data_IF_904723211230
#
_entry.id   IF_904723211230
#
_cell.length_a   1.000
_cell.length_b   1.000
_cell.length_c   1.000
_cell.angle_alpha   90.00
_cell.angle_beta   90.00
_cell.angle_gamma   90.00
#
_symmetry.space_group_name_H-M   'P 1'
#
loop_
_entity.id
_entity.type
_entity.pdbx_description
1 polymer ?
#
# COMPACT_ATOMS: atom_id res chain seq x y z
N UNK A 1 25.62 8.42 17.30
CA UNK A 1 24.11 9.03 17.65
C UNK A 1 23.54 9.44 16.44
N UNK A 2 23.93 10.54 15.57
CA UNK A 2 23.36 11.04 14.43
C UNK A 2 23.84 10.00 13.24
N UNK A 3 24.84 8.82 13.35
CA UNK A 3 25.02 8.06 12.04
C UNK A 3 23.84 7.16 12.67
N UNK A 4 23.61 6.81 13.61
CA UNK A 4 22.23 5.51 14.04
C UNK A 4 21.21 5.88 13.67
N UNK A 5 20.95 7.16 13.57
CA UNK A 5 19.58 8.16 13.30
C UNK A 5 19.99 7.74 12.03
N UNK A 6 20.24 8.38 11.02
CA UNK A 6 20.33 8.18 9.66
C UNK A 6 20.38 7.26 9.35
N UNK A 7 20.99 5.99 9.88
CA UNK A 7 20.54 4.65 9.07
C UNK A 7 18.81 4.28 9.35
N UNK A 8 18.69 4.66 10.60
CA UNK A 8 17.10 4.45 10.97
C UNK A 8 16.41 5.29 9.57
N UNK A 9 16.48 5.78 9.39
CA UNK A 9 15.86 7.17 8.36
C UNK A 9 16.16 6.44 7.06
N UNK A 10 16.83 6.49 7.08
CA UNK A 10 17.28 5.49 5.48
C UNK A 10 16.49 4.13 5.31
N UNK A 11 16.89 3.49 6.21
CA UNK A 11 16.05 2.07 6.23
C UNK A 11 14.77 2.18 6.35
N UNK A 12 13.78 3.35 7.03
CA UNK A 12 12.92 3.91 6.54
C UNK A 12 12.30 4.25 5.59
N UNK A 13 12.70 5.19 5.02
CA UNK A 13 12.86 5.38 3.33
C UNK A 13 12.83 4.46 2.30
N UNK A 14 13.52 3.49 2.64
CA UNK A 14 13.92 2.40 1.98
C UNK A 14 12.09 1.08 1.96
N UNK A 15 11.79 1.34 3.10
CA UNK A 15 10.87 0.04 3.77
C UNK A 15 9.28 1.00 2.96
N UNK A 16 9.65 2.13 3.04
CA UNK A 16 8.03 3.24 2.30
C UNK A 16 8.28 2.98 1.06
N UNK A 17 9.35 3.23 -0.19
CA UNK A 17 9.27 3.14 -1.24
C UNK A 17 8.98 1.60 -1.53
N UNK A 18 9.44 0.43 -0.88
CA UNK A 18 9.35 -0.88 -1.13
C UNK A 18 7.75 -1.41 -1.02
N UNK A 19 6.94 -0.45 0.70
CA UNK A 19 5.62 -0.67 0.78
C UNK A 19 4.97 -0.32 -0.69
N UNK A 20 5.19 1.10 -1.09
CA UNK A 20 4.27 1.36 -2.33
C UNK A 20 4.82 0.57 -3.55
N UNK A 21 6.04 0.33 -3.71
CA UNK A 21 5.78 -1.27 -4.96
C UNK A 21 4.63 -1.80 -4.43
N UNK A 22 5.00 -2.68 -3.39
CA UNK A 22 3.73 -3.83 -2.85
C UNK A 22 2.67 -3.55 -3.50
N UNK A 23 1.84 -2.33 -2.94
CA UNK A 23 0.80 -1.72 -3.14
C UNK A 23 0.26 -1.33 -4.72
N UNK A 24 1.01 -1.24 -5.07
CA UNK A 24 0.94 -1.11 -6.85
C UNK A 24 0.85 -2.61 -7.20
N UNK A 25 2.03 -3.20 -7.24
CA UNK A 25 1.57 -5.01 -7.71
C UNK A 25 0.44 -5.20 -7.13
N UNK A 26 0.03 -5.23 -5.37
CA UNK A 26 -0.87 -5.75 -5.18
C UNK A 26 -2.62 -5.66 -5.65
N UNK A 27 -2.44 -3.95 -5.54
CA UNK A 27 -3.40 -3.61 -6.55
C UNK A 27 -3.61 -4.48 -7.90
N UNK A 28 -2.66 -4.60 -8.98
CA UNK A 28 -2.45 -5.11 -9.98
C UNK A 28 -3.32 -6.68 -10.17
N UNK A 29 -2.07 -7.69 -8.83
CA UNK A 29 -2.78 -9.14 -9.07
C UNK A 29 -4.61 -8.72 -8.44
N UNK A 30 -4.53 -8.20 -7.84
CA UNK A 30 -5.95 -8.12 -7.78
C UNK A 30 -7.04 -7.94 -8.47
N UNK A 31 -6.94 -6.90 -9.29
CA UNK A 31 -7.35 -6.58 -10.23
C UNK A 31 -7.47 -7.38 -11.90
N UNK A 32 -6.32 -8.27 -11.73
CA UNK A 32 -6.40 -9.54 -12.83
C UNK A 32 -6.94 -10.84 -12.00
N UNK A 33 -7.13 -10.65 -10.82
CA UNK A 33 -7.62 -11.66 -10.23
C UNK A 33 -7.07 -13.07 -9.76
N UNK A 34 -5.83 -13.01 -9.47
CA UNK A 34 -4.89 -13.54 -9.62
C UNK A 34 -4.91 -14.96 -8.69
N UNK A 35 -5.73 -14.40 -7.32
CA UNK A 35 -5.65 -15.14 -6.26
C UNK A 35 -7.08 -16.69 -6.62
N UNK A 36 -7.68 -16.08 -8.05
CA UNK A 36 -8.49 -17.27 -7.96
C UNK A 36 -7.83 -18.22 -8.41
N UNK A 37 -6.73 -18.38 -8.92
CA UNK A 37 -5.95 -19.20 -9.56
C UNK A 37 -5.37 -20.26 -8.49
N UNK A 38 -5.25 -19.44 -7.03
CA UNK A 38 -4.65 -20.61 -6.50
C UNK A 38 -6.44 -20.65 -5.43
N UNK A 39 -7.07 -20.49 -5.81
CA UNK A 39 -8.52 -20.90 -5.39
C UNK A 39 -9.08 -20.47 -4.16
N UNK A 40 -8.48 -19.14 -3.65
CA UNK A 40 -8.89 -18.17 -2.80
C UNK A 40 -9.89 -17.76 -3.09
N UNK A 41 -11.12 -17.43 -1.63
CA UNK A 41 -12.13 -15.93 -2.02
C UNK A 41 -12.15 -14.90 -2.03
N UNK A 42 -10.55 -14.64 -1.82
CA UNK A 42 -10.70 -12.86 -2.29
C UNK A 42 -8.71 -12.49 -1.91
N UNK A 43 -8.47 -11.47 -2.79
CA UNK A 43 -7.13 -10.91 -2.78
C UNK A 43 -6.22 -11.02 -1.38
N UNK A 44 -7.60 -10.77 -0.15
CA UNK A 44 -6.69 -10.46 0.94
C UNK A 44 -6.80 -11.80 1.73
N UNK A 45 -7.20 -12.92 1.53
CA UNK A 45 -7.12 -14.49 1.93
C UNK A 45 -5.89 -15.09 1.34
N UNK A 46 -5.96 -14.54 0.24
CA UNK A 46 -4.49 -15.20 -0.68
C UNK A 46 -3.40 -14.85 -0.14
N UNK A 47 -3.20 -12.79 0.24
CA UNK A 47 -2.55 -12.16 0.65
C UNK A 47 -2.03 -12.23 2.34
N UNK A 48 -3.14 -12.93 3.44
CA UNK A 48 -3.11 -13.75 4.87
C UNK A 48 -2.53 -14.74 4.63
N UNK A 49 -2.66 -15.94 3.90
CA UNK A 49 -2.04 -17.09 3.40
C UNK A 49 -0.50 -17.43 3.09
N UNK A 50 -0.19 -16.59 1.85
CA UNK A 50 1.13 -16.35 1.55
C UNK A 50 2.02 -15.25 2.18
N UNK A 51 1.79 -14.38 2.97
CA UNK A 51 2.59 -13.70 3.85
C UNK A 51 2.33 -13.59 5.12
N UNK A 52 1.68 -14.59 5.97
CA UNK A 52 1.62 -14.79 7.19
C UNK A 52 1.17 -13.34 8.01
N UNK A 53 1.10 -12.66 7.37
CA UNK A 53 0.08 -11.49 8.06
C UNK A 53 -1.85 -11.56 8.29
N UNK A 54 -1.89 -10.57 9.63
CA UNK A 54 -3.42 -10.92 9.46
C UNK A 54 -4.44 -10.70 8.94
N UNK A 55 -5.40 -11.32 9.35
CA UNK A 55 -6.38 -10.99 7.86
C UNK A 55 -7.19 -9.98 7.76
N UNK A 56 -6.81 -8.89 8.98
CA UNK A 56 -7.35 -7.91 9.32
C UNK A 56 -6.12 -7.04 8.48
N UNK A 57 -4.90 -6.97 8.75
CA UNK A 57 -3.76 -6.49 7.92
C UNK A 57 -4.00 -6.31 6.41
N UNK A 58 -4.33 -7.72 5.96
CA UNK A 58 -3.79 -7.98 4.72
C UNK A 58 -5.28 -7.37 4.34
N UNK A 59 -6.73 -7.32 4.67
CA UNK A 59 -7.79 -6.42 4.00
C UNK A 59 -7.55 -4.86 3.77
N UNK A 60 -6.73 -4.16 4.70
CA UNK A 60 -6.51 -3.08 4.79
C UNK A 60 -5.28 -2.63 3.54
N UNK A 61 -3.93 -3.68 3.86
CA UNK A 61 -3.50 -3.54 2.09
C UNK A 61 -4.39 -3.54 1.13
N UNK A 62 -4.74 -4.44 0.99
CA UNK A 62 -5.72 -4.46 -0.04
C UNK A 62 -6.59 -3.65 -0.50
N UNK A 63 -7.49 -2.94 0.55
CA UNK A 63 -8.44 -1.80 -0.02
C UNK A 63 -6.89 -0.44 -0.05
N UNK A 64 -5.86 -0.13 0.54
CA UNK A 64 -5.06 0.89 0.48
C UNK A 64 -4.62 0.48 -1.03
N UNK A 65 -4.54 -0.51 -1.56
CA UNK A 65 -3.91 -1.27 -3.09
C UNK A 65 -4.88 -0.51 -4.04
N UNK A 66 -6.25 -0.67 -3.53
CA UNK A 66 -7.27 -0.59 -4.77
C UNK A 66 -7.50 0.85 -4.71
N UNK A 67 -7.42 1.54 -3.68
CA UNK A 67 -8.01 3.26 -3.53
C UNK A 67 -7.10 4.02 -4.18
N UNK A 68 -5.73 3.47 -4.54
CA UNK A 68 -4.46 4.05 -4.79
C UNK A 68 -4.52 3.70 -6.53
N UNK A 69 -5.32 2.75 -7.07
CA UNK A 69 -5.45 2.92 -8.43
C UNK A 69 -6.54 4.28 -8.89
N UNK A 70 -7.11 4.90 -8.25
CA UNK A 70 -8.26 5.90 -8.51
C UNK A 70 -7.56 7.19 -7.90
N UNK A 71 -6.65 6.75 -6.91
CA UNK A 71 -5.80 8.28 -6.91
C UNK A 71 -4.01 8.63 -6.62
N UNK A 72 -3.93 8.82 -8.35
CA UNK A 72 -2.44 9.20 -8.37
C UNK A 72 -1.56 9.97 -8.28
N UNK A 73 -2.45 10.75 -7.50
CA UNK A 73 -1.34 12.06 -6.89
C UNK A 73 -1.12 12.01 -5.16
N UNK A 74 -2.01 10.58 -4.66
CA UNK A 74 -1.47 10.09 -3.24
C UNK A 74 -0.50 8.76 -3.66
N UNK A 75 -0.90 8.48 -4.73
CA UNK A 75 -0.17 7.54 -5.07
C UNK A 75 1.41 7.29 -5.19
N UNK A 76 1.17 8.91 -6.34
CA UNK A 76 2.61 9.15 -6.74
C UNK A 76 3.64 9.88 -5.41
N UNK A 77 3.13 10.46 -4.39
CA UNK A 77 3.52 10.94 -3.03
C UNK A 77 3.50 10.09 -2.10
N UNK A 78 3.51 8.80 -2.27
CA UNK A 78 3.91 7.38 -1.37
C UNK A 78 5.20 6.98 -2.18
N UNK A 79 5.33 7.36 -3.59
CA UNK A 79 6.27 6.39 -4.42
C UNK A 79 7.47 7.90 -4.74
N UNK A 80 7.33 8.81 -4.14
CA UNK A 80 8.32 9.68 -3.63
C UNK A 80 8.60 9.91 -2.05
N UNK A 81 8.25 9.34 -1.43
CA UNK A 81 8.28 9.28 -0.08
C UNK A 81 7.98 10.40 1.00
N UNK A 82 6.99 11.01 -0.30
CA UNK A 82 6.40 12.47 0.81
C UNK A 82 5.44 11.85 1.91
N UNK A 83 5.11 10.75 1.28
CA UNK A 83 3.60 10.03 2.37
C UNK A 83 3.99 8.69 2.73
N UNK A 84 4.20 8.37 3.94
CA UNK A 84 4.31 7.32 4.52
C UNK A 84 2.81 6.73 4.82
N UNK A 85 3.23 5.15 4.35
CA UNK A 85 1.51 4.12 4.54
C UNK A 85 0.70 4.60 5.46
N UNK A 86 1.44 4.97 6.89
CA UNK A 86 0.11 4.78 7.28
C UNK A 86 -0.77 6.70 6.98
N UNK A 87 -0.23 7.71 6.51
CA UNK A 87 -0.96 8.73 6.24
C UNK A 87 -1.82 8.19 4.94
N UNK A 88 -1.09 7.51 4.17
CA UNK A 88 -2.07 6.90 2.93
C UNK A 88 -3.23 6.40 3.33
N UNK A 89 -3.21 5.50 3.88
CA UNK A 89 -4.11 4.43 4.70
C UNK A 89 -4.94 5.27 5.04
N UNK A 90 -5.48 6.48 6.16
CA UNK A 90 -6.14 7.25 6.28
C UNK A 90 -6.63 7.94 5.37
N UNK A 91 -5.90 8.68 4.31
CA UNK A 91 -6.30 10.11 3.28
C UNK A 91 -7.49 9.21 2.53
N UNK A 92 -6.85 8.00 2.04
CA UNK A 92 -7.99 6.85 1.27
C UNK A 92 -9.26 6.46 1.89
N UNK A 93 -9.47 6.85 3.06
CA UNK A 93 -11.00 7.05 3.52
C UNK A 93 -11.87 8.00 2.72
N UNK A 94 -11.03 8.96 2.96
CA UNK A 94 -11.91 10.65 2.42
C UNK A 94 -11.39 11.00 1.11
N UNK A 95 -10.31 10.56 0.79
CA UNK A 95 -9.84 11.54 -0.49
C UNK A 95 -11.19 10.67 -1.97
N UNK A 96 -10.98 11.32 -2.91
CA UNK A 96 -11.48 11.23 -4.24
C UNK A 96 -10.65 11.65 -5.18
N UNK A 97 -11.01 11.22 -6.54
CA UNK A 97 -10.18 11.91 -7.58
C UNK A 97 -10.33 13.26 -7.76
N UNK A 98 -11.28 13.58 -6.93
CA UNK A 98 -11.56 15.37 -7.31
C UNK A 98 -11.18 16.45 -6.19
N UNK A 99 -10.65 15.92 -5.31
CA UNK A 99 -10.41 16.35 -4.08
C UNK A 99 -8.71 15.95 -3.41
N UNK A 100 -8.22 14.94 -4.05
CA UNK A 100 -6.82 14.63 -3.82
C UNK A 100 -5.81 15.62 -4.03
N UNK A 101 -5.72 16.54 -5.23
CA UNK A 101 -5.78 17.99 -5.21
C UNK A 101 -4.84 19.07 -4.21
N UNK A 102 -5.74 18.98 -3.01
CA UNK A 102 -6.23 19.84 -2.03
C UNK A 102 -5.82 19.00 -0.81
N UNK A 103 -5.79 17.80 -0.37
CA UNK A 103 -4.83 17.34 0.59
C UNK A 103 -4.17 16.78 0.73
#
# INVERSE_FOLDING_TARGET
>A
MEALEHEILTLEAHLQAAKHRFLVLLAEFDRREGWRLAEHRSCAHWLHHRSGMSLRTAREHVRVARALESLPRISAAIGRGELHYCQARALVRVATPECEAEL
#
